data_IF_913530705448
#
_entry.id   IF_913530705448
#
_cell.length_a   1.000
_cell.length_b   1.000
_cell.length_c   1.000
_cell.angle_alpha   90.00
_cell.angle_beta   90.00
_cell.angle_gamma   90.00
#
_symmetry.space_group_name_H-M   'P 1'
#
loop_
_entity.id
_entity.type
_entity.pdbx_description
1 polymer ?
#
# COMPACT_ATOMS: atom_id res chain seq x y z
N UNK A 1 -42.86 51.87 4.09
CA UNK A 1 -42.48 50.92 5.00
C UNK A 1 -41.32 51.96 5.28
N UNK A 2 -41.26 51.98 7.12
CA UNK A 2 -40.50 52.93 7.72
C UNK A 2 -39.11 51.42 7.48
N UNK A 3 -37.32 52.17 7.19
CA UNK A 3 -36.23 51.56 7.12
C UNK A 3 -36.18 50.03 8.55
N UNK A 4 -36.39 50.75 9.60
CA UNK A 4 -36.82 49.74 10.62
C UNK A 4 -37.53 48.97 11.06
N UNK A 5 -39.00 49.22 10.40
CA UNK A 5 -39.96 47.82 10.26
C UNK A 5 -39.44 46.50 8.97
N UNK A 6 -38.48 47.01 7.93
CA UNK A 6 -37.51 46.44 7.13
C UNK A 6 -36.58 45.59 7.41
N UNK A 7 -35.87 45.84 8.73
CA UNK A 7 -34.85 45.34 9.21
C UNK A 7 -35.24 44.17 10.13
N UNK A 8 -36.75 44.82 11.06
CA UNK A 8 -37.41 43.87 12.07
C UNK A 8 -37.84 42.77 10.91
N UNK A 9 -38.53 43.17 10.17
CA UNK A 9 -38.70 41.79 9.33
C UNK A 9 -38.19 40.41 8.77
N UNK A 10 -36.91 41.12 8.32
CA UNK A 10 -35.74 40.10 7.78
C UNK A 10 -34.97 39.69 8.67
N UNK A 11 -35.12 40.14 9.94
CA UNK A 11 -34.28 39.71 11.33
C UNK A 11 -34.90 38.53 12.15
N UNK A 12 -36.40 38.77 11.85
CA UNK A 12 -37.72 37.78 11.87
C UNK A 12 -37.52 36.53 11.26
N UNK A 13 -37.71 36.57 9.98
CA UNK A 13 -37.53 35.75 9.04
C UNK A 13 -36.28 34.81 9.17
N UNK A 14 -34.94 35.85 9.39
CA UNK A 14 -33.68 34.69 9.47
C UNK A 14 -33.47 34.01 10.60
N UNK A 15 -34.35 34.42 11.75
CA UNK A 15 -34.55 33.77 13.49
C UNK A 15 -35.57 32.35 13.10
N UNK A 16 -36.37 32.64 12.14
CA UNK A 16 -37.38 31.57 12.07
C UNK A 16 -36.89 30.60 11.11
N UNK A 17 -36.19 31.16 9.99
CA UNK A 17 -35.21 30.08 8.74
C UNK A 17 -34.57 29.31 9.98
N UNK A 18 -33.32 29.85 10.56
CA UNK A 18 -32.27 29.28 11.29
C UNK A 18 -32.95 28.31 12.20
N UNK A 19 -34.11 29.03 13.55
CA UNK A 19 -34.70 27.70 14.03
C UNK A 19 -35.18 26.60 13.09
N UNK A 20 -36.24 26.97 12.35
CA UNK A 20 -36.77 25.21 10.80
C UNK A 20 -35.42 24.92 10.53
N UNK A 21 -34.03 25.19 10.24
CA UNK A 21 -33.02 24.07 9.99
C UNK A 21 -32.10 23.83 11.07
N UNK A 22 -32.47 24.31 12.69
CA UNK A 22 -31.99 23.59 13.59
C UNK A 22 -32.51 22.33 13.94
N UNK A 23 -34.50 22.61 14.18
CA UNK A 23 -35.39 21.36 14.27
C UNK A 23 -35.08 20.36 13.14
N UNK A 24 -35.02 20.67 11.80
CA UNK A 24 -34.97 19.60 10.92
C UNK A 24 -33.18 19.04 10.89
N UNK A 25 -32.08 19.46 11.46
CA UNK A 25 -30.89 19.11 11.88
C UNK A 25 -31.24 17.93 13.27
N UNK A 26 -31.64 18.49 13.99
CA UNK A 26 -32.10 17.73 14.96
C UNK A 26 -32.94 16.52 15.22
N UNK A 27 -34.42 16.98 14.46
CA UNK A 27 -35.06 15.78 13.94
C UNK A 27 -34.34 14.59 12.81
N UNK A 28 -33.35 15.05 12.02
CA UNK A 28 -32.71 14.02 11.27
C UNK A 28 -31.25 13.48 12.03
N UNK A 29 -30.49 13.90 13.06
CA UNK A 29 -29.85 13.42 14.00
C UNK A 29 -30.82 12.66 15.24
N UNK A 30 -31.88 12.72 15.68
CA UNK A 30 -32.77 11.74 16.25
C UNK A 30 -33.30 10.61 15.43
N UNK A 31 -33.38 10.63 13.90
CA UNK A 31 -34.07 9.76 13.48
C UNK A 31 -32.73 8.72 13.07
N UNK A 32 -31.60 9.42 12.79
CA UNK A 32 -29.94 8.73 12.71
C UNK A 32 -29.81 7.47 13.67
N UNK A 33 -29.87 8.45 15.06
CA UNK A 33 -29.64 7.73 16.53
C UNK A 33 -30.77 6.61 17.04
N UNK A 34 -31.72 6.96 16.52
CA UNK A 34 -33.08 5.80 16.55
C UNK A 34 -32.20 4.88 15.63
N UNK A 35 -32.23 4.96 14.65
CA UNK A 35 -31.76 3.75 13.33
C UNK A 35 -30.62 3.41 14.02
N UNK A 36 -29.36 3.75 14.22
CA UNK A 36 -28.09 3.55 15.01
C UNK A 36 -28.17 1.86 16.07
N UNK A 37 -29.43 2.32 17.00
CA UNK A 37 -29.66 1.91 18.09
C UNK A 37 -30.60 0.50 17.91
N UNK A 38 -31.46 0.61 16.33
CA UNK A 38 -31.86 -0.36 16.13
C UNK A 38 -31.01 -1.67 15.41
N UNK A 39 -30.42 -0.74 14.67
CA UNK A 39 -28.96 -2.07 13.93
C UNK A 39 -28.54 -2.39 14.52
N UNK A 40 -27.69 -1.40 16.02
CA UNK A 40 -26.92 -2.22 17.05
C UNK A 40 -27.92 -3.62 17.89
N UNK A 41 -28.99 -3.06 17.79
CA UNK A 41 -29.78 -4.30 18.49
C UNK A 41 -29.90 -5.79 17.94
N UNK A 42 -30.36 -5.46 16.45
CA UNK A 42 -30.05 -6.01 15.66
C UNK A 42 -28.78 -7.05 15.33
N UNK A 43 -27.89 -6.06 15.35
CA UNK A 43 -26.52 -7.10 14.73
C UNK A 43 -26.13 -7.78 16.08
N UNK A 44 -26.55 -7.42 17.26
CA UNK A 44 -25.90 -8.52 18.64
C UNK A 44 -27.05 -9.91 18.16
N UNK A 45 -28.20 -9.72 17.81
CA UNK A 45 -28.41 -11.02 17.92
C UNK A 45 -28.15 -11.53 16.40
N UNK A 46 -28.14 -11.01 15.38
CA UNK A 46 -27.54 -11.54 14.53
C UNK A 46 -25.96 -12.25 14.79
N UNK A 47 -25.04 -11.49 15.19
CA UNK A 47 -23.99 -12.08 16.15
C UNK A 47 -24.35 -13.33 16.77
N UNK A 48 -25.01 -13.58 17.68
CA UNK A 48 -25.25 -14.73 18.36
C UNK A 48 -25.37 -15.75 17.70
N UNK A 49 -26.38 -15.57 16.56
CA UNK A 49 -27.27 -16.63 15.77
C UNK A 49 -25.89 -16.85 14.91
N UNK A 50 -25.09 -16.10 14.49
CA UNK A 50 -23.91 -16.32 13.38
C UNK A 50 -22.75 -17.29 13.77
N UNK A 51 -22.49 -17.09 15.55
CA UNK A 51 -21.71 -17.88 16.60
C UNK A 51 -22.53 -19.18 16.94
N UNK A 52 -23.77 -19.13 17.07
CA UNK A 52 -24.06 -20.37 17.13
C UNK A 52 -24.24 -21.12 15.80
N UNK A 53 -24.17 -20.79 14.92
CA UNK A 53 -24.49 -21.38 13.33
C UNK A 53 -22.82 -22.56 13.14
N UNK A 54 -21.93 -21.23 13.08
CA UNK A 54 -20.81 -21.59 13.41
C UNK A 54 -20.23 -22.66 14.43
N UNK A 55 -20.70 -22.94 15.48
CA UNK A 55 -20.47 -23.59 16.70
C UNK A 55 -21.30 -24.87 16.92
N UNK A 56 -22.07 -24.97 16.65
CA UNK A 56 -23.52 -26.12 16.49
C UNK A 56 -23.65 -26.77 15.01
N UNK A 57 -23.62 -28.42 16.02
CA UNK A 57 -24.74 -29.21 15.06
C UNK A 57 -25.27 -28.84 13.90
N UNK A 58 -24.80 -29.14 12.40
CA UNK A 58 -25.07 -29.27 11.22
C UNK A 58 -27.77 -28.54 11.40
N UNK A 59 -27.70 -29.89 12.19
CA UNK A 59 -29.33 -29.74 12.58
C UNK A 59 -29.93 -28.53 13.43
N UNK A 60 -29.28 -28.25 14.15
CA UNK A 60 -29.94 -26.94 15.22
C UNK A 60 -29.94 -25.72 14.90
N UNK A 61 -28.78 -24.81 14.05
CA UNK A 61 -28.06 -23.90 13.48
C UNK A 61 -28.98 -24.02 12.35
N UNK A 62 -29.61 -24.85 11.70
CA UNK A 62 -30.88 -24.55 10.46
C UNK A 62 -31.98 -23.99 10.98
N UNK A 63 -32.11 -24.15 11.67
CA UNK A 63 -34.00 -23.05 12.05
C UNK A 63 -33.62 -22.30 12.38
N UNK A 64 -32.71 -21.70 12.73
CA UNK A 64 -32.34 -19.69 13.05
C UNK A 64 -31.74 -19.59 12.02
N UNK A 65 -31.06 -20.27 10.96
CA UNK A 65 -30.94 -19.61 9.69
C UNK A 65 -31.90 -19.28 8.54
N UNK A 66 -33.00 -20.45 8.81
CA UNK A 66 -34.43 -19.99 8.26
C UNK A 66 -35.18 -18.75 8.98
N UNK A 67 -35.45 -18.56 10.16
CA UNK A 67 -35.99 -17.38 10.56
C UNK A 67 -34.77 -16.40 10.56
N UNK A 68 -33.64 -16.03 10.40
CA UNK A 68 -32.58 -15.32 9.85
C UNK A 68 -33.29 -14.69 7.72
N UNK A 69 -33.53 -15.73 6.90
CA UNK A 69 -33.68 -15.58 6.17
C UNK A 69 -34.97 -14.99 5.64
N UNK A 70 -35.78 -14.94 6.62
CA UNK A 70 -37.29 -14.22 6.84
C UNK A 70 -37.76 -13.29 7.51
N UNK A 71 -36.43 -12.59 7.97
CA UNK A 71 -36.60 -11.38 8.21
C UNK A 71 -36.76 -10.15 7.72
N UNK A 72 -36.90 -8.97 7.95
CA UNK A 72 -37.21 -7.94 7.22
C UNK A 72 -35.94 -7.72 6.33
N UNK A 73 -36.06 -7.15 5.25
CA UNK A 73 -34.92 -5.96 4.32
C UNK A 73 -33.89 -5.64 5.29
N UNK A 74 -33.93 -4.89 6.46
CA UNK A 74 -33.23 -3.87 7.29
C UNK A 74 -32.41 -5.11 8.18
N UNK A 75 -32.85 -6.12 8.41
CA UNK A 75 -32.27 -7.21 9.07
C UNK A 75 -31.46 -8.37 7.75
N UNK A 76 -32.01 -8.39 6.59
CA UNK A 76 -31.24 -8.92 6.04
C UNK A 76 -29.87 -8.53 5.69
N UNK A 77 -29.67 -7.29 5.34
CA UNK A 77 -28.79 -6.11 4.82
C UNK A 77 -27.91 -6.05 6.17
N UNK A 78 -27.99 -6.28 7.17
CA UNK A 78 -26.88 -6.50 8.53
C UNK A 78 -26.77 -7.94 8.54
N UNK A 79 -27.45 -8.84 7.97
CA UNK A 79 -26.95 -10.52 8.43
C UNK A 79 -25.71 -10.43 7.15
N UNK A 80 -26.34 -10.10 6.16
CA UNK A 80 -24.88 -9.68 4.78
C UNK A 80 -23.99 -9.49 5.49
N UNK A 81 -24.22 -7.97 5.48
CA UNK A 81 -22.78 -6.86 5.93
C UNK A 81 -21.87 -8.02 6.60
N UNK A 82 -22.34 -8.33 7.67
CA UNK A 82 -21.90 -9.02 8.83
C UNK A 82 -21.07 -10.53 8.71
N UNK A 83 -22.01 -11.25 7.72
CA UNK A 83 -21.37 -12.27 7.25
C UNK A 83 -19.99 -12.03 6.66
N UNK A 84 -19.83 -11.47 5.20
CA UNK A 84 -19.11 -10.56 4.51
C UNK A 84 -17.81 -10.23 5.54
N UNK A 85 -17.94 -9.19 6.79
CA UNK A 85 -16.76 -9.17 7.54
C UNK A 85 -16.12 -10.66 8.31
N UNK A 86 -17.40 -11.19 8.64
CA UNK A 86 -16.59 -12.43 9.00
C UNK A 86 -15.81 -13.53 7.55
N UNK A 87 -16.24 -13.40 6.51
CA UNK A 87 -15.86 -14.19 5.63
C UNK A 87 -14.24 -13.70 5.27
N UNK A 88 -13.45 -11.92 5.80
CA UNK A 88 -12.96 -11.48 5.43
C UNK A 88 -11.77 -12.00 6.63
N UNK A 89 -11.98 -12.52 8.02
CA UNK A 89 -11.68 -12.41 8.90
C UNK A 89 -11.25 -14.00 9.16
N UNK A 90 -12.31 -14.86 8.77
CA UNK A 90 -12.01 -16.64 9.02
C UNK A 90 -11.07 -17.28 7.82
N UNK A 91 -10.93 -18.46 7.76
CA UNK A 91 -10.50 -19.22 6.86
C UNK A 91 -11.02 -20.84 7.30
N UNK A 92 -11.22 -21.37 6.04
CA UNK A 92 -11.04 -22.72 6.07
C UNK A 92 -12.88 -23.18 6.48
N UNK A 93 -13.17 -24.10 6.83
CA UNK A 93 -14.55 -24.88 6.72
C UNK A 93 -15.39 -23.98 6.96
N UNK A 94 -15.24 -23.25 8.71
CA UNK A 94 -16.43 -21.93 8.28
C UNK A 94 -16.96 -20.70 7.53
N UNK A 95 -15.54 -20.54 6.91
CA UNK A 95 -15.81 -19.56 5.92
C UNK A 95 -16.98 -20.29 4.65
N UNK A 96 -16.81 -21.72 4.55
CA UNK A 96 -17.23 -22.11 3.59
C UNK A 96 -18.78 -22.68 3.59
N UNK A 97 -19.05 -22.62 5.39
CA UNK A 97 -20.35 -22.44 6.02
C UNK A 97 -21.39 -20.70 5.72
N UNK A 98 -20.04 -19.76 5.67
CA UNK A 98 -20.36 -18.53 5.69
C UNK A 98 -20.99 -18.22 4.77
N UNK A 99 -20.28 -18.66 3.23
CA UNK A 99 -20.33 -18.26 1.72
C UNK A 99 -21.60 -19.16 1.52
N UNK A 100 -21.46 -20.72 1.90
CA UNK A 100 -23.17 -21.01 1.77
C UNK A 100 -24.68 -20.53 2.22
N UNK A 101 -24.40 -19.67 3.54
CA UNK A 101 -25.37 -19.28 3.73
C UNK A 101 -25.61 -17.97 2.98
N UNK A 102 -24.92 -16.69 2.70
CA UNK A 102 -24.45 -15.63 1.54
C UNK A 102 -25.25 -16.48 0.37
N UNK A 103 -25.04 -17.67 -0.42
CA UNK A 103 -25.51 -18.29 -1.79
C UNK A 103 -26.97 -18.68 -1.15
N UNK A 104 -27.48 -19.42 -0.22
CA UNK A 104 -28.90 -19.86 -0.20
C UNK A 104 -29.69 -18.13 -0.09
N UNK A 105 -29.05 -17.38 1.03
CA UNK A 105 -29.89 -16.01 1.25
C UNK A 105 -30.08 -15.16 0.01
N UNK A 106 -29.77 -15.75 -1.36
CA UNK A 106 -29.62 -15.40 -2.76
C UNK A 106 -29.07 -14.23 -3.00
N UNK A 107 -28.24 -13.63 -1.93
CA UNK A 107 -27.14 -12.43 -2.30
C UNK A 107 -26.36 -12.69 -3.23
N UNK A 108 -25.64 -13.58 -3.65
CA UNK A 108 -24.87 -14.02 -4.70
C UNK A 108 -25.79 -13.07 -6.38
N UNK A 109 -27.11 -13.74 -6.24
CA UNK A 109 -27.71 -13.74 -7.46
C UNK A 109 -27.66 -11.65 -7.96
N UNK A 110 -27.78 -11.81 -6.42
CA UNK A 110 -28.20 -10.14 -5.97
C UNK A 110 -26.99 -9.43 -6.87
N UNK A 111 -26.24 -9.60 -6.03
CA UNK A 111 -24.66 -9.13 -6.58
C UNK A 111 -24.29 -8.94 -8.12
N UNK A 112 -24.73 -10.63 -8.85
CA UNK A 112 -24.49 -10.55 -10.44
C UNK A 112 -25.70 -9.98 -11.05
N UNK A 113 -26.58 -9.54 -10.85
CA UNK A 113 -27.51 -8.75 -11.01
C UNK A 113 -27.17 -7.07 -11.12
N UNK A 114 -26.46 -6.84 -10.03
CA UNK A 114 -26.41 -5.65 -9.87
C UNK A 114 -24.80 -4.97 -9.95
N UNK A 115 -24.34 -6.33 -10.60
CA UNK A 115 -23.00 -5.65 -12.10
C UNK A 115 -23.27 -5.00 -13.26
N UNK A 116 -25.20 -5.06 -13.49
CA UNK A 116 -25.95 -4.76 -14.59
C UNK A 116 -26.67 -3.02 -13.96
N UNK A 117 -26.08 -2.77 -12.55
CA UNK A 117 -26.60 -1.53 -12.19
C UNK A 117 -26.43 0.02 -13.19
N UNK A 118 -27.43 0.67 -12.99
CA UNK A 118 -26.68 1.80 -13.65
C UNK A 118 -25.88 2.94 -12.62
N UNK A 119 -25.73 2.73 -11.79
CA UNK A 119 -24.86 3.24 -10.45
C UNK A 119 -23.22 2.18 -10.99
N UNK A 120 -22.54 3.27 -11.05
CA UNK A 120 -20.54 2.57 -11.00
C UNK A 120 -20.95 1.71 -9.63
N UNK A 121 -20.68 3.09 -8.45
CA UNK A 121 -20.98 2.10 -7.33
C UNK A 121 -21.28 0.45 -7.24
N UNK A 122 -22.66 0.50 -7.65
CA UNK A 122 -23.47 -0.45 -6.90
C UNK A 122 -22.62 -1.58 -7.85
N UNK A 123 -21.99 -1.42 -9.39
CA UNK A 123 -21.43 -2.71 -10.00
C UNK A 123 -20.03 -3.01 -9.43
N UNK A 124 -19.72 -1.84 -9.14
CA UNK A 124 -18.14 -2.13 -8.43
C UNK A 124 -18.32 -2.71 -6.89
N UNK A 125 -19.29 -2.50 -6.04
CA UNK A 125 -19.69 -3.06 -4.61
C UNK A 125 -20.02 -4.47 -4.69
N UNK A 126 -20.54 -4.85 -6.38
CA UNK A 126 -21.06 -6.14 -6.89
C UNK A 126 -20.07 -6.66 -6.85
N UNK A 127 -18.95 -6.26 -7.76
CA UNK A 127 -17.53 -7.35 -8.17
C UNK A 127 -16.75 -7.51 -6.92
N UNK A 128 -16.85 -6.61 -6.07
CA UNK A 128 -16.02 -6.41 -5.11
C UNK A 128 -16.29 -7.76 -4.37
N UNK A 129 -17.86 -7.84 -3.69
CA UNK A 129 -18.59 -8.91 -2.64
C UNK A 129 -18.48 -10.71 -3.69
N UNK A 130 -17.86 -10.69 -4.49
CA UNK A 130 -18.48 -11.49 -5.53
C UNK A 130 -16.89 -12.38 -5.25
N UNK A 131 -16.26 -11.83 -4.99
CA UNK A 131 -14.76 -12.54 -4.29
C UNK A 131 -14.83 -13.67 -3.30
N UNK A 132 -16.38 -13.91 -3.11
CA UNK A 132 -16.59 -14.49 -1.67
C UNK A 132 -16.93 -15.56 -2.38
N UNK A 133 -17.63 -16.04 -3.34
CA UNK A 133 -18.16 -16.94 -4.09
C UNK A 133 -17.20 -17.69 -5.27
N UNK A 134 -16.97 -18.99 -5.22
CA UNK A 134 -16.12 -19.61 -6.40
C UNK A 134 -16.59 -20.64 -7.12
N UNK A 135 -17.55 -19.98 -7.58
CA UNK A 135 -18.78 -20.53 -8.94
C UNK A 135 -18.40 -20.00 -10.29
N UNK A 136 -19.17 -21.31 -11.42
CA UNK A 136 -18.78 -20.82 -12.15
C UNK A 136 -19.73 -19.88 -12.67
N UNK A 137 -20.75 -19.42 -12.23
CA UNK A 137 -21.62 -18.51 -12.45
C UNK A 137 -21.23 -17.26 -12.32
N UNK A 138 -20.34 -17.10 -10.65
CA UNK A 138 -19.70 -16.05 -10.62
C UNK A 138 -18.34 -15.61 -11.54
N UNK A 139 -17.54 -16.73 -11.63
CA UNK A 139 -16.73 -16.55 -12.63
C UNK A 139 -17.34 -16.09 -13.93
N UNK A 140 -17.97 -16.42 -14.66
CA UNK A 140 -18.92 -16.03 -16.21
C UNK A 140 -19.27 -14.64 -15.67
N UNK A 141 -19.95 -13.81 -14.40
CA UNK A 141 -20.43 -12.73 -14.14
C UNK A 141 -19.17 -11.63 -14.59
N UNK A 142 -18.31 -12.10 -13.11
CA UNK A 142 -16.61 -11.11 -13.65
C UNK A 142 -15.90 -11.08 -14.43
N UNK A 143 -15.67 -12.44 -15.31
CA UNK A 143 -15.11 -12.14 -16.51
C UNK A 143 -16.29 -11.04 -17.73
N UNK A 144 -17.41 -11.00 -17.41
CA UNK A 144 -18.02 -10.18 -18.47
C UNK A 144 -17.84 -8.74 -17.94
N UNK A 145 -17.83 -8.39 -16.33
CA UNK A 145 -17.86 -7.11 -15.69
C UNK A 145 -16.16 -6.68 -16.10
N UNK A 146 -15.14 -7.61 -16.82
CA UNK A 146 -13.66 -7.37 -17.53
C UNK A 146 -14.05 -6.02 -18.63
N UNK A 147 -15.22 -6.08 -18.98
CA UNK A 147 -15.47 -5.40 -20.21
C UNK A 147 -16.38 -4.36 -19.83
N UNK A 148 -16.73 -3.83 -18.68
CA UNK A 148 -17.46 -2.67 -18.12
C UNK A 148 -17.17 -0.89 -18.55
N UNK A 149 -17.74 -0.12 -18.64
CA UNK A 149 -17.16 0.81 -19.32
C UNK A 149 -16.09 1.43 -18.40
N UNK A 150 -16.52 0.93 -17.05
CA UNK A 150 -15.51 2.04 -15.77
C UNK A 150 -14.50 1.71 -15.26
N UNK A 151 -13.24 1.79 -15.27
CA UNK A 151 -12.22 1.03 -15.19
C UNK A 151 -12.20 0.58 -13.69
N UNK A 152 -12.69 1.34 -12.47
CA UNK A 152 -12.68 1.06 -11.90
C UNK A 152 -13.71 -0.59 -11.28
N UNK A 153 -14.67 -0.60 -11.99
CA UNK A 153 -15.41 -2.11 -11.51
C UNK A 153 -14.62 -2.67 -12.41
N UNK A 154 -13.71 -2.73 -13.63
CA UNK A 154 -12.89 -3.60 -14.33
C UNK A 154 -11.48 -3.90 -13.59
N UNK A 155 -11.37 -3.18 -12.77
CA UNK A 155 -10.71 -3.32 -11.86
C UNK A 155 -10.78 -4.12 -10.31
N UNK A 156 -12.30 -4.00 -9.97
CA UNK A 156 -12.43 -4.82 -8.75
C UNK A 156 -13.20 -6.46 -9.29
N UNK A 157 -13.44 -6.32 -10.73
CA UNK A 157 -13.79 -7.37 -11.17
C UNK A 157 -12.56 -8.50 -11.12
N UNK A 158 -10.98 -8.04 -11.34
CA UNK A 158 -10.05 -8.23 -11.71
C UNK A 158 -9.58 -9.01 -10.27
N UNK A 159 -9.31 -8.05 -9.29
CA UNK A 159 -9.32 -8.69 -8.27
C UNK A 159 -10.04 -9.65 -7.33
N UNK A 160 -11.40 -9.60 -7.76
CA UNK A 160 -11.75 -10.68 -6.99
C UNK A 160 -11.81 -11.93 -7.89
N UNK A 161 -11.67 -11.92 -9.50
CA UNK A 161 -11.07 -12.80 -10.48
C UNK A 161 -9.80 -13.88 -9.39
N UNK A 162 -8.83 -13.07 -9.14
CA UNK A 162 -7.65 -13.16 -8.76
C UNK A 162 -8.07 -14.35 -7.31
N UNK A 163 -8.82 -13.43 -6.55
CA UNK A 163 -9.54 -13.95 -5.36
C UNK A 163 -9.94 -15.50 -5.15
N UNK A 164 -11.02 -15.88 -6.15
CA UNK A 164 -11.08 -17.04 -6.58
C UNK A 164 -10.40 -17.89 -7.36
N UNK A 165 -9.16 -17.51 -7.96
CA UNK A 165 -8.23 -18.03 -8.59
C UNK A 165 -8.38 -18.77 -10.14
N UNK A 166 -9.35 -17.23 -10.97
CA UNK A 166 -10.24 -17.51 -12.15
C UNK A 166 -9.94 -16.25 -12.96
N UNK A 167 -8.26 -15.93 -12.54
CA UNK A 167 -7.68 -14.48 -13.59
C UNK A 167 -7.32 -15.66 -14.97
N UNK A 168 -8.19 -14.01 -15.68
CA UNK A 168 -7.94 -14.84 -17.06
C UNK A 168 -6.20 -14.62 -17.74
N UNK A 169 -5.62 -15.13 -19.15
CA UNK A 169 -4.72 -14.94 -19.06
C UNK A 169 -4.33 -12.90 -19.21
N UNK A 170 -3.07 -12.82 -18.46
CA UNK A 170 -2.74 -11.31 -17.95
C UNK A 170 -2.44 -10.49 -19.14
N UNK A 171 -2.17 -10.70 -21.05
CA UNK A 171 -2.49 -10.00 -21.82
C UNK A 171 -3.76 -9.93 -22.30
N UNK A 172 -4.82 -10.10 -21.61
CA UNK A 172 -6.16 -10.34 -21.73
C UNK A 172 -6.79 -8.90 -21.02
N UNK A 173 -5.98 -9.29 -19.46
CA UNK A 173 -6.21 -7.93 -18.27
C UNK A 173 -5.86 -7.34 -18.21
N UNK A 174 -4.62 -6.66 -18.82
CA UNK A 174 -4.12 -5.93 -19.51
C UNK A 174 -4.67 -4.73 -20.34
N UNK A 175 -4.91 -5.45 -21.55
CA UNK A 175 -6.37 -4.86 -22.81
C UNK A 175 -7.83 -4.53 -21.70
N UNK A 176 -7.81 -4.60 -21.20
CA UNK A 176 -8.84 -4.07 -19.85
C UNK A 176 -8.77 -3.03 -19.16
N UNK A 177 -7.64 -3.47 -18.43
CA UNK A 177 -7.22 -1.80 -17.51
C UNK A 177 -5.99 -0.94 -18.18
N UNK A 178 -6.13 -0.56 -19.51
CA UNK A 178 -5.34 0.38 -20.01
C UNK A 178 -5.38 1.44 -19.67
N UNK A 179 -6.72 2.26 -19.13
CA UNK A 179 -6.60 3.52 -18.75
C UNK A 179 -5.90 4.17 -17.85
N UNK A 180 -4.91 4.67 -18.32
CA UNK A 180 -3.93 5.48 -17.26
C UNK A 180 -3.67 5.60 -15.33
N UNK A 181 -4.83 6.37 -15.83
CA UNK A 181 -5.70 6.48 -14.15
C UNK A 181 -6.23 4.95 -13.28
N UNK A 182 -5.74 4.29 -14.16
CA UNK A 182 -6.44 2.78 -13.72
C UNK A 182 -5.40 1.82 -13.30
N UNK A 183 -4.21 1.98 -14.13
CA UNK A 183 -2.73 1.71 -13.81
C UNK A 183 -2.18 1.93 -13.14
N UNK A 184 -2.24 3.55 -13.08
CA UNK A 184 -1.05 4.21 -12.36
C UNK A 184 -2.07 4.09 -10.46
N UNK A 185 -3.22 3.62 -10.09
CA UNK A 185 -4.02 2.85 -9.03
C UNK A 185 -3.13 2.41 -7.94
N UNK A 186 -3.20 2.30 -6.66
CA UNK A 186 -2.36 1.30 -6.19
C UNK A 186 -2.69 -0.52 -5.93
N UNK A 187 -4.10 -0.25 -6.42
CA UNK A 187 -4.96 -2.03 -6.54
C UNK A 187 -4.33 -2.57 -7.58
N UNK A 188 -4.23 -1.77 -8.53
CA UNK A 188 -3.45 -2.45 -10.07
C UNK A 188 -2.23 -2.92 -9.45
N UNK A 189 -1.05 -2.08 -8.55
CA UNK A 189 0.37 -2.35 -8.47
C UNK A 189 0.30 -3.55 -7.41
N UNK A 190 -0.88 -3.79 -6.53
CA UNK A 190 -1.13 -5.04 -5.76
C UNK A 190 -1.22 -5.92 -6.37
N UNK A 191 -2.18 -6.08 -7.72
CA UNK A 191 -2.64 -7.11 -7.67
C UNK A 191 -1.89 -7.63 -8.84
N UNK A 192 -0.34 -6.74 -9.73
CA UNK A 192 1.04 -7.09 -10.40
C UNK A 192 1.86 -7.93 -9.69
N UNK A 193 1.99 -7.39 -8.28
CA UNK A 193 2.98 -7.76 -7.50
C UNK A 193 2.65 -9.00 -6.76
N UNK A 194 1.11 -9.44 -6.74
CA UNK A 194 1.10 -10.65 -6.11
C UNK A 194 1.21 -11.57 -7.36
N UNK A 195 0.92 -11.48 -8.82
CA UNK A 195 1.06 -12.50 -9.92
C UNK A 195 2.38 -12.35 -9.96
N UNK A 196 3.42 -11.48 -9.61
CA UNK A 196 4.78 -11.59 -9.89
C UNK A 196 5.52 -12.77 -9.20
N UNK A 197 4.80 -12.68 -7.74
CA UNK A 197 5.21 -13.91 -6.97
C UNK A 197 4.73 -14.97 -7.75
N UNK A 198 3.66 -15.17 -8.26
CA UNK A 198 2.65 -16.45 -8.77
C UNK A 198 3.09 -17.06 -10.22
N UNK A 199 3.64 -16.16 -11.37
CA UNK A 199 3.31 -16.10 -12.58
C UNK A 199 4.55 -15.05 -12.71
N UNK A 200 5.98 -15.16 -12.80
CA UNK A 200 6.97 -14.47 -13.03
C UNK A 200 7.18 -14.20 -14.07
N UNK A 201 7.08 -15.18 -15.16
CA UNK A 201 7.21 -15.48 -16.64
C UNK A 201 6.78 -14.80 -17.36
N UNK A 202 5.05 -14.66 -17.19
CA UNK A 202 4.31 -14.22 -17.58
C UNK A 202 4.56 -12.74 -17.77
N UNK A 203 4.87 -11.97 -16.51
CA UNK A 203 5.25 -10.70 -16.22
C UNK A 203 6.53 -10.18 -17.34
N UNK A 204 7.62 -11.51 -17.70
CA UNK A 204 8.53 -10.95 -18.33
C UNK A 204 8.42 -10.95 -19.81
N UNK A 205 7.39 -11.64 -20.17
CA UNK A 205 6.86 -11.82 -21.49
C UNK A 205 6.16 -10.48 -22.01
N UNK A 206 5.37 -9.66 -21.11
CA UNK A 206 4.66 -8.71 -21.43
C UNK A 206 5.63 -7.40 -21.06
N UNK A 207 6.58 -7.51 -20.16
CA UNK A 207 7.83 -6.52 -20.16
C UNK A 207 8.60 -6.76 -21.59
N UNK A 208 8.27 -7.59 -21.88
CA UNK A 208 9.37 -7.69 -23.53
C UNK A 208 8.34 -6.77 -24.52
N UNK A 209 7.04 -7.20 -24.62
CA UNK A 209 6.22 -6.49 -25.45
C UNK A 209 5.60 -4.98 -25.10
N UNK A 210 6.16 -4.54 -23.96
CA UNK A 210 5.47 -3.48 -23.64
C UNK A 210 6.17 -2.12 -23.87
N UNK A 211 7.04 -2.34 -24.99
CA UNK A 211 7.95 -1.41 -25.39
C UNK A 211 7.45 0.12 -25.69
N UNK A 212 6.20 0.57 -25.81
CA UNK A 212 5.74 1.69 -26.04
C UNK A 212 4.66 2.19 -24.48
N UNK A 213 4.58 1.63 -24.16
CA UNK A 213 3.38 2.12 -22.74
C UNK A 213 4.37 2.21 -21.39
N UNK A 214 4.69 3.25 -21.17
CA UNK A 214 5.44 4.35 -20.23
C UNK A 214 4.62 3.55 -18.25
N UNK A 215 3.50 3.67 -18.76
CA UNK A 215 2.59 3.38 -17.74
C UNK A 215 3.03 2.01 -16.98
N UNK A 216 2.84 1.02 -18.02
CA UNK A 216 3.19 -0.50 -18.18
C UNK A 216 4.23 -0.49 -17.46
N UNK A 217 5.24 0.24 -17.91
CA UNK A 217 6.61 -0.24 -17.97
C UNK A 217 6.86 -0.08 -15.93
N UNK A 218 6.02 0.98 -16.10
CA UNK A 218 6.29 1.54 -14.17
C UNK A 218 5.38 0.25 -13.69
N UNK A 219 4.21 -0.33 -14.35
CA UNK A 219 3.56 -1.40 -13.28
C UNK A 219 4.72 -2.58 -13.29
N UNK A 220 4.91 -2.91 -14.20
CA UNK A 220 5.51 -4.43 -14.22
C UNK A 220 7.25 -3.69 -13.37
N UNK A 221 7.99 -3.12 -13.74
CA UNK A 221 8.74 -2.88 -12.96
C UNK A 221 8.92 -2.62 -11.54
N UNK A 222 7.58 -1.82 -10.98
CA UNK A 222 6.90 -2.41 -9.79
C UNK A 222 7.08 -3.62 -9.03
N UNK A 223 6.01 -4.63 -9.59
CA UNK A 223 5.70 -5.54 -9.32
C UNK A 223 6.91 -6.48 -9.58
N UNK A 224 7.58 -6.67 -10.00
CA UNK A 224 9.29 -7.25 -10.31
C UNK A 224 10.34 -7.35 -9.41
N UNK A 225 9.67 -6.18 -8.22
CA UNK A 225 10.54 -6.27 -6.96
C UNK A 225 9.74 -7.35 -5.87
N UNK A 226 9.21 -7.97 -6.06
CA UNK A 226 8.06 -9.37 -5.38
C UNK A 226 8.28 -10.27 -6.00
N UNK A 227 8.95 -10.72 -6.91
CA UNK A 227 9.33 -11.87 -7.74
C UNK A 227 10.72 -12.31 -6.83
N UNK A 228 10.73 -13.83 -6.81
CA UNK A 228 12.13 -14.55 -6.17
C UNK A 228 13.02 -14.70 -7.57
N UNK A 229 12.23 -14.79 -9.14
CA UNK A 229 12.74 -14.99 -10.12
C UNK A 229 13.45 -13.48 -10.85
N UNK A 230 15.12 -14.48 -10.10
CA UNK A 230 16.15 -13.51 -10.79
C UNK A 230 16.43 -12.91 -12.32
N UNK A 231 16.00 -13.89 -13.12
CA UNK A 231 15.63 -13.63 -14.76
C UNK A 231 15.11 -12.27 -15.04
N UNK A 232 14.03 -11.87 -14.38
CA UNK A 232 13.57 -10.39 -14.19
C UNK A 232 14.65 -9.13 -14.40
N UNK A 233 15.91 -9.52 -13.88
CA UNK A 233 16.82 -8.40 -13.96
C UNK A 233 17.23 -8.09 -15.23
N UNK A 234 17.02 -8.83 -15.95
CA UNK A 234 17.77 -8.38 -17.56
C UNK A 234 16.31 -7.11 -17.93
N UNK A 235 15.22 -7.38 -17.82
CA UNK A 235 14.00 -6.68 -18.02
C UNK A 235 13.82 -5.18 -16.95
N UNK A 236 14.72 -5.50 -15.98
CA UNK A 236 14.81 -4.12 -14.94
C UNK A 236 16.04 -3.34 -15.63
N UNK A 237 16.91 -4.01 -16.15
CA UNK A 237 18.51 -3.23 -16.57
C UNK A 237 17.77 -2.34 -17.44
N UNK A 238 16.77 -2.84 -18.72
CA UNK A 238 16.64 -2.47 -19.71
C UNK A 238 15.82 -1.51 -19.30
N UNK A 239 14.49 -1.69 -18.34
CA UNK A 239 13.83 -0.09 -17.66
C UNK A 239 14.80 0.99 -16.79
N UNK A 240 16.10 0.62 -16.28
CA UNK A 240 16.85 1.50 -15.75
C UNK A 240 17.46 2.04 -16.71
N UNK A 241 17.72 1.75 -18.15
CA UNK A 241 18.11 2.92 -18.93
C UNK A 241 16.94 3.35 -20.06
N UNK A 242 15.65 2.91 -19.07
CA UNK A 242 14.65 3.87 -20.15
C UNK A 242 14.82 5.68 -20.47
N UNK A 243 13.94 6.07 -21.39
CA UNK A 243 13.79 7.42 -21.80
C UNK A 243 13.02 8.75 -20.58
N UNK A 244 11.86 7.70 -19.87
CA UNK A 244 11.39 8.18 -19.19
C UNK A 244 11.35 7.93 -17.68
N UNK A 245 11.94 9.64 -16.55
CA UNK A 245 12.47 9.22 -15.66
C UNK A 245 11.96 8.57 -14.52
N UNK A 246 9.79 7.99 -15.01
CA UNK A 246 9.36 7.49 -13.44
C UNK A 246 9.78 6.15 -13.96
N UNK A 247 9.99 5.48 -15.25
CA UNK A 247 10.62 4.08 -15.66
C UNK A 247 12.13 4.03 -14.73
N UNK A 248 12.91 4.73 -14.68
CA UNK A 248 14.18 4.52 -14.33
C UNK A 248 14.02 4.59 -12.94
N UNK A 249 13.10 5.31 -12.67
CA UNK A 249 14.13 5.43 -10.83
C UNK A 249 12.95 4.41 -10.25
N UNK A 250 11.50 4.15 -11.30
CA UNK A 250 10.80 2.35 -10.42
C UNK A 250 12.06 1.45 -11.12
N UNK A 251 12.65 1.18 -11.52
CA UNK A 251 13.27 0.25 -12.09
C UNK A 251 14.71 0.03 -11.15
N UNK A 252 15.38 1.21 -10.83
CA UNK A 252 16.32 1.23 -9.28
C UNK A 252 15.58 1.24 -8.07
N UNK A 253 14.77 1.80 -8.43
CA UNK A 253 14.47 1.29 -6.57
C UNK A 253 13.99 -0.49 -6.62
N UNK A 254 13.48 -1.12 -7.34
CA UNK A 254 13.33 -2.40 -7.72
C UNK A 254 14.06 -3.09 -7.33
N UNK A 255 15.42 -3.19 -8.35
CA UNK A 255 16.67 -3.58 -8.27
C UNK A 255 17.19 -3.68 -7.01
N UNK A 256 17.10 -2.52 -5.76
CA UNK A 256 17.73 -2.32 -4.79
C UNK A 256 16.95 -3.14 -3.89
N UNK A 257 15.66 -3.18 -3.99
CA UNK A 257 14.51 -4.63 -3.20
C UNK A 257 14.92 -5.61 -3.78
N UNK A 258 15.31 -6.57 -4.61
CA UNK A 258 15.61 -7.72 -5.12
C UNK A 258 16.91 -8.06 -4.48
N UNK A 259 17.81 -6.94 -3.95
CA UNK A 259 19.61 -6.84 -2.85
C UNK A 259 20.25 -8.04 -3.96
N UNK A 260 19.95 -8.10 -5.23
CA UNK A 260 20.87 -8.97 -6.57
C UNK A 260 21.68 -8.07 -6.40
N UNK A 261 23.30 -8.72 -6.19
CA UNK A 261 24.57 -8.57 -6.57
C UNK A 261 24.87 -7.80 -8.20
N UNK A 262 24.01 -8.55 -8.79
CA UNK A 262 24.23 -8.60 -10.15
C UNK A 262 23.73 -7.36 -10.91
N UNK A 263 23.44 -6.60 -10.21
CA UNK A 263 22.42 -5.51 -10.60
C UNK A 263 23.84 -4.11 -10.06
N UNK A 264 24.33 -4.55 -9.61
CA UNK A 264 25.74 -3.83 -9.37
C UNK A 264 26.33 -2.57 -10.56
N UNK A 265 26.54 -3.06 -11.60
CA UNK A 265 26.73 -2.37 -12.73
C UNK A 265 26.23 -1.16 -13.24
N UNK A 266 24.89 -1.07 -13.36
CA UNK A 266 23.42 -0.73 -13.38
C UNK A 266 23.02 0.36 -12.30
N UNK A 267 23.16 -0.14 -11.26
CA UNK A 267 23.38 1.23 -9.96
C UNK A 267 24.72 2.47 -10.11
N UNK A 268 25.78 1.15 -10.26
CA UNK A 268 26.78 1.97 -10.81
C UNK A 268 26.97 3.09 -11.22
N UNK A 269 26.45 2.89 -12.64
CA UNK A 269 26.19 3.36 -13.77
C UNK A 269 25.24 4.78 -12.90
N UNK A 270 24.55 4.37 -12.32
CA UNK A 270 22.87 5.21 -12.66
C UNK A 270 22.95 6.74 -11.48
N UNK A 271 24.28 6.20 -10.39
CA UNK A 271 24.83 7.36 -10.05
C UNK A 271 24.93 8.53 -10.43
N UNK A 272 26.10 8.38 -11.43
CA UNK A 272 26.15 9.60 -12.40
C UNK A 272 25.21 10.11 -13.65
N UNK A 273 23.62 9.08 -13.77
CA UNK A 273 22.89 10.27 -14.33
C UNK A 273 22.79 11.82 -14.17
N UNK A 274 22.36 12.59 -15.57
CA UNK A 274 22.00 13.53 -15.84
C UNK A 274 21.11 14.07 -14.82
N UNK A 275 19.97 13.37 -14.20
CA UNK A 275 18.57 13.53 -13.45
C UNK A 275 19.03 13.79 -11.85
N UNK A 276 18.42 14.27 -11.34
CA UNK A 276 19.07 13.75 -9.38
C UNK A 276 18.24 12.90 -8.71
N UNK A 277 17.09 12.73 -9.03
CA UNK A 277 16.07 11.83 -9.21
C UNK A 277 16.63 10.55 -8.91
N UNK A 278 17.27 9.75 -10.61
CA UNK A 278 18.20 8.83 -10.72
C UNK A 278 18.95 8.56 -9.36
N UNK A 279 19.98 9.70 -9.35
CA UNK A 279 21.60 9.27 -8.97
C UNK A 279 20.52 9.58 -7.25
N UNK A 280 19.31 10.04 -6.75
CA UNK A 280 19.29 9.79 -5.61
C UNK A 280 18.73 8.08 -5.11
N UNK A 281 18.09 7.51 -6.14
CA UNK A 281 17.35 6.54 -6.00
C UNK A 281 18.21 5.30 -6.21
N UNK A 282 19.40 5.22 -7.20
CA UNK A 282 20.58 4.57 -7.49
C UNK A 282 21.61 4.16 -5.77
N UNK A 283 21.80 5.63 -5.45
CA UNK A 283 22.30 5.50 -4.01
C UNK A 283 22.02 4.64 -3.03
N UNK A 284 20.45 5.26 -2.69
CA UNK A 284 19.64 3.83 -1.73
C UNK A 284 19.63 2.33 -2.55
N UNK A 285 19.93 2.13 -3.87
CA UNK A 285 20.10 0.78 -4.32
C UNK A 285 21.02 0.43 -3.92
N UNK A 286 21.99 1.09 -3.83
CA UNK A 286 23.70 0.52 -3.60
C UNK A 286 23.88 -0.12 -1.95
N UNK A 287 23.36 0.80 -1.09
CA UNK A 287 23.20 0.72 0.40
C UNK A 287 21.84 -0.71 0.64
N UNK A 288 21.06 -1.02 0.16
CA UNK A 288 20.21 -2.07 0.02
C UNK A 288 20.81 -3.45 -0.37
N UNK A 289 21.56 -3.00 -1.35
CA UNK A 289 22.26 -4.31 -2.14
C UNK A 289 23.63 -4.37 -1.62
N UNK A 290 24.15 -3.61 -0.74
CA UNK A 290 25.29 -3.72 -0.11
C UNK A 290 26.49 -3.57 -0.95
N UNK A 291 26.49 -2.74 -1.99
CA UNK A 291 27.88 -2.11 -2.44
C UNK A 291 29.13 -1.64 -2.06
N UNK A 292 29.42 -2.42 -1.20
CA UNK A 292 30.59 -1.36 -0.38
C UNK A 292 31.68 -0.89 -1.13
N UNK A 293 31.65 -1.60 -2.25
CA UNK A 293 32.87 -0.90 -3.63
C UNK A 293 32.67 0.30 -3.77
N UNK A 294 31.47 0.95 -3.48
CA UNK A 294 31.06 1.97 -4.21
C UNK A 294 30.79 3.08 -3.41
N UNK A 295 31.59 2.63 -2.13
CA UNK A 295 31.68 3.91 -0.57
C UNK A 295 32.12 4.81 -1.47
N UNK A 296 33.45 5.19 -2.11
CA UNK A 296 34.26 6.21 -2.81
C UNK A 296 33.60 7.32 -3.84
N UNK A 297 32.50 6.78 -4.27
CA UNK A 297 31.02 7.16 -5.40
C UNK A 297 29.96 8.03 -4.48
N UNK A 298 29.92 7.38 -3.45
CA UNK A 298 28.77 7.35 -2.91
C UNK A 298 29.32 9.03 -1.62
N UNK A 299 30.09 8.61 -1.69
CA UNK A 299 31.11 9.98 -0.16
C UNK A 299 31.33 10.85 -1.43
N UNK A 300 31.45 11.03 -2.67
CA UNK A 300 31.98 12.06 -3.61
C UNK A 300 29.95 12.92 -3.86
N UNK A 301 28.85 12.08 -4.01
CA UNK A 301 27.70 12.69 -3.93
C UNK A 301 27.40 12.99 -3.00
N UNK A 302 27.39 13.36 -1.92
CA UNK A 302 27.61 14.09 -0.51
C UNK A 302 27.89 15.44 -0.57
N UNK A 303 28.43 15.86 -1.97
CA UNK A 303 29.02 16.88 -2.48
C UNK A 303 27.55 17.41 -3.54
N UNK A 304 26.75 16.26 -3.94
CA UNK A 304 25.51 16.71 -4.84
C UNK A 304 25.10 17.87 -4.93
N UNK A 305 24.28 18.91 -5.93
CA UNK A 305 23.71 19.93 -5.51
C UNK A 305 22.29 19.63 -5.18
N UNK A 306 21.67 18.28 -5.20
CA UNK A 306 20.27 18.02 -4.82
C UNK A 306 20.42 17.85 -3.45
N UNK A 307 19.61 17.99 -2.28
CA UNK A 307 19.89 17.94 -1.34
C UNK A 307 19.52 16.37 -0.85
N UNK A 308 18.93 15.81 -2.05
CA UNK A 308 17.81 14.52 -2.04
C UNK A 308 19.32 13.37 -2.22
N UNK A 309 19.86 13.83 -2.55
CA UNK A 309 21.41 13.19 -3.41
C UNK A 309 21.82 12.92 -1.94
N UNK A 310 22.67 13.97 -1.95
CA UNK A 310 23.37 14.33 -0.68
C UNK A 310 22.63 12.91 0.91
N UNK A 311 21.47 13.14 1.05
CA UNK A 311 20.53 12.57 2.04
C UNK A 311 21.01 10.66 1.63
N UNK A 312 20.21 11.00 0.47
CA UNK A 312 19.81 9.66 -0.27
C UNK A 312 21.83 8.85 -0.04
N UNK A 313 22.49 9.22 -0.49
CA UNK A 313 24.06 9.11 -0.56
C UNK A 313 24.42 8.53 1.42
N UNK A 314 24.47 9.37 2.12
CA UNK A 314 24.54 9.44 3.06
C UNK A 314 23.96 8.42 4.00
N UNK A 315 22.72 8.06 4.19
CA UNK A 315 21.87 6.60 4.27
C UNK A 315 22.88 5.66 3.90
N UNK A 316 22.72 5.55 2.55
CA UNK A 316 23.63 4.60 1.77
C UNK A 316 24.57 4.08 2.57
N UNK A 317 25.71 4.85 2.52
CA UNK A 317 26.74 4.87 3.29
C UNK A 317 26.58 4.25 4.78
N UNK A 318 25.63 5.01 5.33
CA UNK A 318 25.22 4.10 7.16
C UNK A 318 25.00 3.01 7.09
N UNK A 319 24.30 2.28 6.26
CA UNK A 319 23.95 0.54 5.65
C UNK A 319 25.09 0.41 5.05
N UNK A 320 25.71 0.72 4.25
CA UNK A 320 27.56 -0.08 4.18
C UNK A 320 28.12 -0.39 5.43
N UNK A 321 27.39 -0.49 6.44
CA UNK A 321 28.90 -1.09 7.47
C UNK A 321 29.51 -0.12 7.82
N UNK A 322 30.81 -0.72 8.86
CA UNK A 322 32.21 0.09 9.13
C UNK A 322 32.85 1.16 7.84
N UNK A 323 32.80 0.77 6.86
CA UNK A 323 33.54 1.40 5.94
C UNK A 323 32.60 2.48 5.14
N UNK A 324 31.60 2.41 5.00
CA UNK A 324 31.05 3.56 4.80
C UNK A 324 30.46 4.88 6.64
N UNK A 325 30.18 3.70 7.16
CA UNK A 325 29.83 4.96 8.76
C UNK A 325 31.47 5.54 8.55
N UNK A 326 32.76 4.85 8.18
CA UNK A 326 33.93 5.70 8.35
C UNK A 326 34.13 6.73 7.39
N UNK A 327 33.69 6.67 6.45
CA UNK A 327 33.85 7.81 5.49
C UNK A 327 32.65 8.80 5.68
N UNK A 328 31.38 8.62 6.63
CA UNK A 328 31.03 9.51 6.91
C UNK A 328 31.24 10.53 8.14
N UNK A 329 31.82 9.36 9.07
CA UNK A 329 32.72 10.67 10.03
C UNK A 329 33.78 11.37 9.93
N UNK A 330 34.16 11.13 8.65
CA UNK A 330 35.48 11.78 7.86
C UNK A 330 35.13 12.75 7.17
N UNK A 331 34.14 12.75 6.69
CA UNK A 331 33.69 13.68 5.85
C UNK A 331 32.43 15.02 7.20
N UNK A 332 31.96 14.72 8.14
CA UNK A 332 31.37 15.14 9.18
C UNK A 332 32.56 15.71 9.79
N UNK A 333 33.83 15.36 10.08
CA UNK A 333 34.48 16.05 10.51
C UNK A 333 35.18 17.18 9.88
N UNK A 334 34.83 17.32 8.37
CA UNK A 334 35.32 18.26 7.80
C UNK A 334 34.57 19.68 8.18
N UNK A 335 33.31 19.68 8.60
CA UNK A 335 32.32 20.78 9.08
C UNK A 335 33.03 22.27 9.73
N UNK A 336 34.35 21.80 10.37
CA UNK A 336 35.25 22.64 11.42
C UNK A 336 36.43 23.43 10.72
N UNK A 337 36.87 22.72 9.43
CA UNK A 337 37.13 23.03 8.34
C UNK A 337 36.71 24.74 7.60
N UNK A 338 37.35 25.63 7.43
CA UNK A 338 37.00 27.44 6.67
C UNK A 338 35.88 26.75 5.61
N UNK A 339 35.99 26.03 4.73
CA UNK A 339 34.79 25.55 3.86
C UNK A 339 33.54 24.36 4.65
N UNK A 340 32.61 25.72 5.29
CA UNK A 340 31.40 24.71 5.85
C UNK A 340 30.81 23.94 4.47
N UNK A 341 31.51 22.85 4.20
CA UNK A 341 30.34 22.27 3.24
C UNK A 341 28.51 21.48 3.15
N UNK A 342 27.73 21.45 2.56
CA UNK A 342 26.73 20.73 2.92
C UNK A 342 26.11 19.36 2.75
N UNK A 343 27.93 18.93 2.47
CA UNK A 343 28.01 17.07 2.59
C UNK A 343 28.56 16.79 4.14
N UNK A 344 29.56 17.48 4.47
CA UNK A 344 29.54 17.35 6.20
C UNK A 344 28.13 17.54 6.61
N UNK A 345 27.99 18.70 6.72
CA UNK A 345 26.82 18.51 7.58
C UNK A 345 25.50 17.59 7.29
N UNK A 346 25.60 16.94 6.06
CA UNK A 346 24.50 15.51 5.84
C UNK A 346 24.95 14.66 6.66
N UNK A 347 26.49 14.56 6.29
CA UNK A 347 27.07 13.46 7.08
C UNK A 347 26.70 13.39 8.69
N UNK A 348 27.12 14.67 9.06
CA UNK A 348 26.89 14.61 10.50
C UNK A 348 25.41 14.38 10.94
N UNK A 349 24.16 14.97 10.23
CA UNK A 349 22.97 14.83 10.55
C UNK A 349 22.48 13.38 10.10
N UNK A 350 22.93 12.31 9.48
CA UNK A 350 22.65 11.08 9.09
C UNK A 350 23.42 10.16 10.43
N UNK A 351 24.30 10.52 10.75
CA UNK A 351 25.10 9.74 11.84
C UNK A 351 24.43 10.10 13.34
N UNK A 352 23.45 11.45 13.24
CA UNK A 352 23.17 11.82 14.82
C UNK A 352 21.80 10.96 14.40
N UNK A 353 21.08 10.99 13.50
CA UNK A 353 19.84 10.07 13.37
C UNK A 353 20.10 8.59 13.51
N UNK A 354 20.92 7.66 13.34
CA UNK A 354 21.38 6.75 13.38
C UNK A 354 21.95 6.28 14.55
N UNK A 355 22.19 7.10 15.32
CA UNK A 355 23.02 7.20 16.79
C UNK A 355 24.44 6.65 16.72
N UNK A 356 25.04 6.59 15.60
CA UNK A 356 26.05 6.36 15.42
C UNK A 356 27.70 7.04 15.28
N UNK A 357 27.46 8.08 16.79
CA UNK A 357 28.25 8.59 17.16
C UNK A 357 29.35 8.14 17.97
N UNK A 358 30.79 8.12 17.75
CA UNK A 358 31.47 6.96 18.69
C UNK A 358 31.34 7.05 19.52
N UNK A 359 30.79 6.34 20.20
CA UNK A 359 31.30 5.90 22.01
C UNK A 359 32.63 5.33 21.90
N UNK A 360 32.50 6.90 22.45
CA UNK A 360 33.98 7.41 22.78
C UNK A 360 34.68 5.79 23.65
N UNK A 361 35.73 5.23 23.52
CA UNK A 361 35.94 4.30 23.84
C UNK A 361 36.57 4.71 25.13
N UNK A 362 35.54 4.56 26.41
CA UNK A 362 36.07 4.70 28.11
C UNK A 362 37.48 4.59 27.73
N UNK A 363 38.28 5.44 27.47
CA UNK A 363 39.83 5.55 27.63
C UNK A 363 40.59 4.81 29.27
N UNK A 364 41.30 3.99 29.44
CA UNK A 364 41.04 2.82 30.29
C UNK A 364 41.31 3.69 31.64
N UNK A 365 40.14 3.70 32.64
CA UNK A 365 40.25 4.33 34.09
C UNK A 365 41.14 3.52 34.93
N UNK A 366 42.19 2.76 34.37
CA UNK A 366 43.08 1.86 35.30
C UNK A 366 45.14 2.52 35.03
N UNK A 367 44.92 3.11 34.77
CA UNK A 367 45.98 3.47 34.82
C UNK A 367 46.50 5.00 35.73
N UNK A 368 46.01 5.41 36.44
CA UNK A 368 45.94 6.74 37.64
C UNK A 368 46.21 5.59 39.26
N UNK A 369 46.50 4.16 39.37
CA UNK A 369 47.11 3.90 41.07
C UNK A 369 48.17 3.43 41.05
N UNK A 370 49.13 3.97 40.52
CA UNK A 370 50.64 3.96 40.89
C UNK A 370 51.54 4.62 40.62
N UNK A 371 51.15 6.01 41.75
CA UNK A 371 52.54 6.69 42.74
C UNK A 371 52.00 7.48 43.58
N UNK A 372 52.19 6.39 44.98
CA UNK A 372 51.94 7.30 46.16
C UNK A 372 52.69 6.13 47.40
N UNK A 373 53.78 5.82 46.55
CA UNK A 373 54.98 5.53 48.01
C UNK A 373 55.47 6.48 48.66
N UNK A 374 55.17 6.77 49.65
CA UNK A 374 55.70 7.36 50.72
C UNK A 374 57.19 6.87 51.26
N UNK A 375 58.18 7.22 51.37
CA UNK A 375 59.09 6.81 52.56
C UNK A 375 58.69 7.17 53.40
N UNK A 376 59.12 5.80 54.67
CA UNK A 376 59.30 6.63 56.08
C UNK A 376 60.04 6.47 56.21
N UNK A 377 60.50 7.72 57.06
CA UNK A 377 62.19 7.76 57.68
C UNK A 377 61.57 8.00 59.29
N UNK A 378 61.92 6.90 60.03
CA UNK A 378 62.68 6.72 61.86
C UNK A 378 61.61 7.09 62.88
#
# INVERSE_FOLDING_TARGET
>A
MNLLQFIWWTSLVLALSSLMVMVVLVLRRMRDERRARQEQHVRGVIQKILFNYMDSDWMSGQKDLNNLMNMNRAAQHVLRKLTIDLCHLIQGQERQQLTSLLTRSGFRDECVRDLRSRSVEDRRSAASALQLFSDTTTEQALLAALNDDDGHVRLAAASSLKMINALPDLRLLISKLEEKDVLASRDVRTLFRDMARRKPLALRQLAADSSNDTQLKIVLADAMSETSDFRVLDDLYRFASDDDLDVRTTALRSLGALQHPDAAAVVEHSLSDAQWQVRAVAAGAAGQIGLEYLVPQLTRLLDDDSWWVRFRSAEALSDLGATGQQALRERAATINSVNDNAGGRMAALVLDEHGLHELVPLADADQTESVSQVPSHA
#
